data_IF_262284420222
#
_entry.id   IF_262284420222
#
_cell.length_a   1.000
_cell.length_b   1.000
_cell.length_c   1.000
_cell.angle_alpha   90.00
_cell.angle_beta   90.00
_cell.angle_gamma   90.00
#
_symmetry.space_group_name_H-M   'P 1'
#
loop_
_entity.id
_entity.type
_entity.pdbx_description
1 polymer ?
#
# COMPACT_ATOMS: atom_id res chain seq x y z
N UNK A 1 -3.03 -28.06 -13.38
CA UNK A 1 -3.20 -27.14 -12.77
C UNK A 1 -3.68 -27.34 -11.39
N UNK A 2 -2.44 -27.10 -10.19
CA UNK A 2 -3.37 -27.28 -8.69
C UNK A 2 -4.59 -27.31 -8.47
N UNK A 3 -5.30 -28.59 -7.92
CA UNK A 3 -6.42 -28.21 -7.62
C UNK A 3 -7.14 -27.33 -6.90
N UNK A 4 -5.75 -26.97 -5.85
CA UNK A 4 -6.03 -26.52 -4.45
C UNK A 4 -5.70 -24.62 -4.90
N UNK A 5 -5.90 -24.50 -6.10
CA UNK A 5 -5.53 -23.00 -6.40
C UNK A 5 -6.90 -22.00 -6.76
N UNK A 6 -7.36 -21.30 -5.32
CA UNK A 6 -8.48 -20.45 -5.64
C UNK A 6 -8.76 -19.31 -5.80
N UNK A 7 -7.84 -18.25 -5.95
CA UNK A 7 -7.38 -16.93 -6.22
C UNK A 7 -6.48 -16.70 -6.99
N UNK A 8 -6.55 -15.86 -7.83
CA UNK A 8 -5.42 -15.68 -9.30
C UNK A 8 -5.18 -14.11 -8.99
N UNK A 9 -4.38 -13.64 -8.89
CA UNK A 9 -4.15 -12.22 -8.56
C UNK A 9 -3.19 -11.52 -9.44
N UNK A 10 -3.26 -10.67 -10.23
CA UNK A 10 -2.41 -9.84 -11.23
C UNK A 10 -2.29 -8.76 -10.57
N UNK A 11 -0.60 -8.65 -11.17
CA UNK A 11 0.05 -7.12 -10.46
C UNK A 11 -0.93 -6.11 -10.77
N UNK A 12 -0.46 -4.91 -9.47
CA UNK A 12 -1.61 -3.95 -9.98
C UNK A 12 -0.14 -2.64 -10.47
N UNK A 13 -0.35 -1.77 -11.14
CA UNK A 13 0.85 -0.40 -11.46
C UNK A 13 -0.05 0.88 -11.57
N UNK A 14 0.55 1.74 -12.36
CA UNK A 14 -0.02 3.12 -12.21
C UNK A 14 0.62 3.46 -13.57
N UNK A 15 -0.50 4.49 -14.83
CA UNK A 15 -0.26 4.58 -16.00
C UNK A 15 -0.18 6.23 -16.04
N UNK A 16 -0.10 6.99 -14.37
CA UNK A 16 0.47 8.81 -14.27
C UNK A 16 1.77 8.40 -13.52
N UNK A 17 2.55 7.72 -13.33
CA UNK A 17 3.34 7.54 -12.32
C UNK A 17 4.77 9.01 -12.67
N UNK A 18 4.92 9.36 -13.16
CA UNK A 18 5.40 10.98 -13.27
C UNK A 18 4.82 12.05 -13.36
N UNK A 19 3.66 12.10 -13.42
CA UNK A 19 2.71 12.80 -12.58
C UNK A 19 3.05 14.00 -11.58
N UNK A 20 3.50 13.79 -10.71
CA UNK A 20 3.89 14.17 -9.90
C UNK A 20 4.94 13.73 -8.69
N UNK A 21 5.63 14.13 -7.48
CA UNK A 21 6.33 13.30 -6.58
C UNK A 21 5.57 12.07 -6.26
N UNK A 22 3.91 12.33 -5.36
CA UNK A 22 3.35 11.56 -4.97
C UNK A 22 3.44 10.47 -5.76
N UNK A 23 3.54 10.51 -6.80
CA UNK A 23 2.43 9.78 -8.44
C UNK A 23 4.16 8.73 -8.31
N UNK A 24 4.96 9.43 -8.36
CA UNK A 24 6.06 8.81 -7.83
C UNK A 24 6.17 7.71 -6.69
N UNK A 25 6.32 8.11 -5.88
CA UNK A 25 5.98 7.67 -4.38
C UNK A 25 4.89 6.25 -4.41
N UNK A 26 4.06 6.58 -4.90
CA UNK A 26 2.77 5.47 -5.15
C UNK A 26 3.17 4.68 -6.18
N UNK A 27 3.94 4.87 -7.65
CA UNK A 27 4.27 4.02 -8.52
C UNK A 27 5.60 2.77 -7.33
N UNK A 28 6.29 3.75 -6.77
CA UNK A 28 7.78 2.58 -6.58
C UNK A 28 6.86 1.95 -5.30
N UNK A 29 5.82 2.03 -4.64
CA UNK A 29 5.42 1.09 -3.48
C UNK A 29 4.76 0.25 -3.99
N UNK A 30 3.75 0.36 -4.87
CA UNK A 30 3.23 -0.86 -6.22
C UNK A 30 3.99 -1.55 -6.62
N UNK A 31 5.39 -1.20 -7.25
CA UNK A 31 6.46 -1.71 -7.92
C UNK A 31 7.08 -2.50 -6.64
N UNK A 32 7.38 -2.22 -5.76
CA UNK A 32 7.85 -3.03 -4.36
C UNK A 32 7.01 -4.03 -4.17
N UNK A 33 5.64 -3.53 -3.95
CA UNK A 33 5.11 -4.53 -3.47
C UNK A 33 4.48 -5.56 -4.35
N UNK A 34 3.86 -5.42 -5.49
CA UNK A 34 3.07 -6.36 -6.55
C UNK A 34 4.31 -7.09 -7.17
N UNK A 35 5.88 -7.09 -7.39
CA UNK A 35 6.97 -7.61 -7.88
C UNK A 35 8.03 -8.47 -6.69
N UNK A 36 7.77 -7.75 -5.84
CA UNK A 36 8.92 -8.91 -4.81
C UNK A 36 7.57 -8.73 -3.23
N UNK A 37 7.14 -7.90 -2.47
CA UNK A 37 6.53 -8.32 -1.37
C UNK A 37 5.46 -9.64 -1.74
N UNK A 38 4.40 -9.13 -2.45
CA UNK A 38 3.66 -10.61 -2.87
C UNK A 38 4.43 -11.77 -3.36
N UNK A 39 5.26 -12.30 -4.16
CA UNK A 39 6.05 -13.11 -4.80
C UNK A 39 6.34 -13.75 -4.11
N UNK A 40 7.19 -13.06 -3.44
CA UNK A 40 8.23 -13.04 -2.03
C UNK A 40 7.26 -13.92 -0.66
N UNK A 41 6.32 -13.21 -0.16
CA UNK A 41 4.74 -13.61 0.22
C UNK A 41 4.43 -15.31 -0.35
N UNK A 42 4.35 -15.04 -1.66
CA UNK A 42 3.56 -16.60 -1.93
C UNK A 42 4.66 -17.50 -2.20
N UNK A 43 5.91 -17.33 -2.43
CA UNK A 43 7.12 -18.43 -2.15
C UNK A 43 7.38 -18.72 -1.15
N UNK A 44 7.24 -18.24 0.31
CA UNK A 44 7.12 -18.35 1.29
C UNK A 44 6.03 -19.26 2.26
N UNK A 45 5.14 -19.04 1.12
CA UNK A 45 3.69 -20.02 1.56
C UNK A 45 2.89 -19.46 2.50
N UNK A 46 2.95 -17.76 2.56
CA UNK A 46 2.13 -17.04 3.34
C UNK A 46 1.19 -16.89 2.92
N UNK A 47 0.04 -16.04 4.03
CA UNK A 47 -1.03 -15.45 3.73
C UNK A 47 -1.01 -14.70 2.64
N UNK A 48 -1.58 -14.07 1.59
CA UNK A 48 -1.67 -13.24 0.40
C UNK A 48 -2.51 -11.97 0.97
N UNK A 49 -2.25 -10.84 1.24
CA UNK A 49 -3.17 -9.80 1.22
C UNK A 49 -3.53 -9.47 -0.19
N UNK A 50 -5.35 -9.52 -0.58
CA UNK A 50 -4.88 -9.05 -2.33
C UNK A 50 -5.11 -7.87 -2.30
N UNK A 51 -4.93 -7.60 -3.31
CA UNK A 51 -4.64 -5.98 -3.69
C UNK A 51 -6.34 -5.41 -4.25
N UNK A 52 -7.41 -6.24 -4.11
CA UNK A 52 -8.79 -5.61 -4.20
C UNK A 52 -9.12 -5.62 -5.72
N UNK A 53 -8.15 -5.09 -6.89
CA UNK A 53 -8.60 -5.22 -8.36
C UNK A 53 -7.65 -6.33 -8.68
N UNK A 54 -8.14 -7.01 -10.15
CA UNK A 54 -7.90 -7.69 -10.66
C UNK A 54 -7.69 -9.28 -9.96
N UNK A 55 -8.45 -9.24 -9.09
CA UNK A 55 -8.53 -10.91 -8.44
C UNK A 55 -9.51 -11.27 -8.80
N UNK A 56 -8.97 -12.94 -9.41
CA UNK A 56 -10.22 -13.55 -10.08
C UNK A 56 -10.39 -15.02 -8.99
N UNK A 57 -11.71 -15.29 -8.37
CA UNK A 57 -11.50 -16.80 -7.56
C UNK A 57 -12.66 -17.40 -8.32
N UNK A 58 -12.02 -18.65 -7.67
CA UNK A 58 -13.46 -19.94 -8.10
C UNK A 58 -14.88 -19.56 -7.03
N UNK A 59 -16.04 -19.10 -8.31
CA UNK A 59 -17.46 -18.64 -7.48
C UNK A 59 -17.53 -19.80 -6.37
N UNK A 60 -17.20 -20.93 -6.89
CA UNK A 60 -17.94 -22.24 -5.60
C UNK A 60 -17.00 -21.63 -4.03
N UNK A 61 -15.71 -21.60 -4.64
CA UNK A 61 -15.18 -21.37 -2.99
C UNK A 61 -15.65 -19.71 -2.30
N UNK A 62 -15.79 -18.94 -2.86
CA UNK A 62 -15.82 -17.75 -2.49
C UNK A 62 -17.20 -17.66 -1.77
N UNK A 63 -18.24 -18.63 -2.40
CA UNK A 63 -19.23 -18.62 -1.71
C UNK A 63 -19.40 -19.58 -0.46
N UNK A 64 -18.66 -20.90 -0.63
CA UNK A 64 -18.00 -21.24 0.54
C UNK A 64 -17.57 -20.62 1.62
N UNK A 65 -16.72 -19.35 1.65
CA UNK A 65 -16.13 -18.92 2.41
C UNK A 65 -16.81 -17.85 3.37
N UNK A 66 -18.41 -17.70 2.47
CA UNK A 66 -19.33 -17.04 3.04
C UNK A 66 -18.90 -15.41 1.66
N UNK A 67 -18.39 -15.61 1.13
CA UNK A 67 -18.09 -13.68 0.29
C UNK A 67 -17.19 -12.69 0.50
N UNK A 68 -17.50 -11.91 0.64
CA UNK A 68 -16.92 -10.59 0.60
C UNK A 68 -17.49 -10.10 1.79
N UNK A 69 -16.97 -9.53 3.23
CA UNK A 69 -17.17 -8.97 4.56
C UNK A 69 -17.74 -7.70 4.24
N UNK A 70 -19.12 -7.35 4.20
CA UNK A 70 -19.37 -5.67 4.02
C UNK A 70 -19.22 -4.89 5.12
N UNK A 71 -18.80 -5.10 6.15
CA UNK A 71 -18.33 -4.29 7.25
C UNK A 71 -17.06 -3.92 7.37
N UNK A 72 -16.03 -4.54 6.47
CA UNK A 72 -14.29 -4.55 6.56
C UNK A 72 -14.19 -3.07 5.41
N UNK A 73 -13.45 -2.34 5.35
CA UNK A 73 -13.27 -1.56 4.33
C UNK A 73 -12.12 -2.42 3.28
N UNK A 74 -11.61 -3.00 3.74
CA UNK A 74 -10.23 -4.00 2.41
C UNK A 74 -11.29 -5.44 3.21
N UNK A 75 -12.17 -5.79 2.13
CA UNK A 75 -12.29 -6.81 2.35
C UNK A 75 -12.02 -8.14 1.56
N UNK A 76 -11.12 -7.19 0.59
CA UNK A 76 -9.96 -8.67 -0.11
C UNK A 76 -8.84 -9.22 0.75
N UNK A 77 -8.31 -7.65 1.90
CA UNK A 77 -6.93 -8.26 2.82
C UNK A 77 -7.56 -9.64 3.38
N UNK A 78 -9.07 -9.56 3.83
CA UNK A 78 -9.83 -10.35 5.12
C UNK A 78 -9.90 -11.85 4.12
N UNK A 79 -10.54 -11.81 3.05
CA UNK A 79 -10.74 -12.28 2.18
C UNK A 79 -9.49 -13.35 1.72
N UNK A 80 -8.22 -13.05 1.49
CA UNK A 80 -6.60 -13.43 1.48
C UNK A 80 -6.14 -14.18 2.84
N UNK A 81 -6.60 -13.70 3.71
CA UNK A 81 -6.61 -14.72 5.10
C UNK A 81 -7.37 -15.54 5.33
N UNK A 82 -8.75 -14.91 5.15
CA UNK A 82 -9.62 -16.87 4.82
C UNK A 82 -9.13 -17.37 4.13
N UNK A 83 -8.89 -17.52 2.95
CA UNK A 83 -8.38 -18.24 1.69
C UNK A 83 -7.18 -19.32 2.68
N UNK A 84 -6.03 -18.42 3.26
CA UNK A 84 -5.01 -19.53 3.93
C UNK A 84 -5.67 -20.36 4.81
N UNK A 85 -6.59 -19.69 5.82
CA UNK A 85 -7.22 -20.75 6.91
C UNK A 85 -7.77 -22.08 6.76
N UNK A 86 -7.92 -22.55 4.75
CA UNK A 86 -8.96 -23.24 4.64
C UNK A 86 -7.61 -23.79 3.61
N UNK A 87 -6.47 -23.51 3.80
CA UNK A 87 -5.09 -23.89 3.03
C UNK A 87 -5.70 -24.18 1.55
N UNK A 88 -6.27 -23.04 0.86
CA UNK A 88 -6.44 -22.89 -0.46
C UNK A 88 -5.33 -21.76 -0.69
N UNK A 89 -5.01 -21.92 -2.31
CA UNK A 89 -3.84 -21.17 -2.63
C UNK A 89 -3.93 -20.05 -3.46
N UNK A 90 -3.52 -18.97 -3.71
CA UNK A 90 -3.96 -17.58 -4.38
C UNK A 90 -2.47 -17.69 -5.20
N UNK A 91 -2.86 -17.58 -6.13
CA UNK A 91 -1.32 -17.53 -7.29
C UNK A 91 -1.24 -16.14 -7.73
N UNK A 92 -0.03 -15.69 -7.69
CA UNK A 92 0.26 -14.04 -8.46
C UNK A 92 0.56 -14.48 -9.56
N UNK A 93 -0.15 -13.72 -11.10
CA UNK A 93 0.18 -13.63 -12.13
C UNK A 93 1.20 -12.38 -12.64
N UNK A 94 1.95 -12.93 -13.77
CA UNK A 94 2.96 -11.88 -14.53
C UNK A 94 1.98 -11.06 -15.48
N UNK A 95 1.09 -10.52 -14.88
CA UNK A 95 0.01 -9.61 -15.89
C UNK A 95 -0.15 -8.62 -14.88
N UNK A 96 -0.32 -7.21 -15.48
CA UNK A 96 -0.29 -5.84 -14.84
C UNK A 96 -1.63 -5.11 -14.98
N UNK A 97 -2.30 -4.97 -14.51
CA UNK A 97 -3.24 -3.85 -14.59
C UNK A 97 -2.93 -2.33 -14.12
N UNK A 98 -3.19 -1.48 -15.45
CA UNK A 98 -2.45 -0.50 -14.48
C UNK A 98 -4.17 0.75 -14.10
N UNK A 99 -4.06 1.28 -12.66
CA UNK A 99 -4.90 2.14 -12.48
C UNK A 99 -4.20 3.76 -12.14
N UNK A 100 -4.90 4.59 -12.07
CA UNK A 100 -4.52 6.47 -11.44
C UNK A 100 -4.23 6.30 -9.93
N UNK A 101 -2.87 6.69 -9.81
CA UNK A 101 -2.16 7.32 -8.71
C UNK A 101 -2.85 8.53 -8.46
N UNK A 102 -2.92 8.60 -7.47
CA UNK A 102 -3.74 9.68 -6.60
C UNK A 102 -2.30 10.74 -6.26
N UNK A 103 -2.88 11.88 -7.24
CA UNK A 103 -1.73 13.07 -7.24
C UNK A 103 -2.39 14.10 -6.38
N UNK A 104 -3.49 13.85 -5.62
CA UNK A 104 -3.48 14.95 -4.34
C UNK A 104 -3.24 14.72 -3.72
N UNK A 105 -2.84 14.94 -2.40
CA UNK A 105 -2.32 14.83 -1.02
C UNK A 105 -3.52 14.64 -0.53
N UNK A 106 -4.22 15.33 -0.14
CA UNK A 106 -5.69 15.24 0.56
C UNK A 106 -6.07 14.36 0.46
N UNK A 107 -6.91 14.28 -1.20
CA UNK A 107 -7.44 12.82 -1.78
C UNK A 107 -6.43 11.56 -1.40
N UNK A 108 -5.63 11.74 -1.68
CA UNK A 108 -4.51 10.50 -1.30
C UNK A 108 -4.29 9.84 0.52
N UNK A 109 -4.52 11.01 1.40
CA UNK A 109 -4.44 10.47 2.81
C UNK A 109 -5.85 9.93 3.08
N UNK A 110 -7.22 10.21 2.47
CA UNK A 110 -8.28 9.52 2.65
C UNK A 110 -8.25 8.32 1.81
N UNK A 111 -7.49 7.82 0.50
CA UNK A 111 -7.64 6.48 -0.13
C UNK A 111 -6.64 5.76 1.23
N UNK A 112 -5.69 6.25 2.21
CA UNK A 112 -4.74 5.38 2.70
C UNK A 112 -5.13 5.17 3.86
N UNK A 113 -5.82 6.67 4.77
CA UNK A 113 -6.38 6.05 5.86
C UNK A 113 -7.51 4.93 5.70
N UNK A 114 -8.44 4.96 4.79
CA UNK A 114 -9.18 4.14 4.33
C UNK A 114 -8.82 2.49 4.55
N UNK A 115 -7.42 2.50 3.75
CA UNK A 115 -6.73 1.15 3.84
C UNK A 115 -6.28 0.64 5.03
N UNK A 116 -5.26 1.68 5.79
CA UNK A 116 -4.82 1.27 7.28
C UNK A 116 -5.78 0.94 7.52
N UNK A 117 -7.18 1.80 7.78
CA UNK A 117 -8.25 1.20 8.86
C UNK A 117 -8.83 -0.48 8.66
N UNK A 118 -9.08 -0.14 7.19
CA UNK A 118 -9.39 -2.10 6.79
C UNK A 118 -8.17 -2.60 7.25
N UNK A 119 -7.12 -2.63 7.24
CA UNK A 119 -6.10 -3.88 8.08
C UNK A 119 -6.00 -3.65 9.41
N UNK A 120 -6.49 -2.82 10.44
CA UNK A 120 -6.37 -2.03 11.43
C UNK A 120 -8.23 -3.13 11.73
N UNK A 121 -9.01 -2.91 10.99
CA UNK A 121 -10.20 -3.68 11.23
C UNK A 121 -10.22 -5.26 11.07
N UNK A 122 -9.42 -5.48 10.15
CA UNK A 122 -8.77 -7.42 10.29
C UNK A 122 -7.87 -8.03 11.00
N UNK A 123 -6.60 -7.32 11.42
CA UNK A 123 -6.10 -7.71 12.62
C UNK A 123 -6.83 -7.62 13.86
N UNK A 124 -7.77 -6.54 14.03
CA UNK A 124 -8.54 -6.67 15.34
C UNK A 124 -9.59 -8.19 15.16
N UNK A 125 -10.23 -8.25 13.84
CA UNK A 125 -11.09 -9.46 14.04
C UNK A 125 -10.36 -10.68 13.93
N UNK A 126 -9.38 -10.49 13.43
CA UNK A 126 -8.81 -12.20 13.23
C UNK A 126 -8.03 -12.28 14.99
N UNK A 127 -7.71 -11.25 15.85
CA UNK A 127 -7.25 -11.31 16.95
C UNK A 127 -8.12 -11.28 18.20
N UNK A 128 -9.49 -11.16 17.72
CA UNK A 128 -10.44 -11.79 18.77
C UNK A 128 -10.31 -13.28 19.20
N UNK A 129 -10.01 -14.40 18.83
CA UNK A 129 -9.71 -15.35 19.00
C UNK A 129 -7.96 -16.11 18.54
N UNK A 130 -7.12 -15.47 19.25
CA UNK A 130 -5.43 -15.86 19.04
C UNK A 130 -5.06 -16.76 18.75
N UNK A 131 -5.57 -18.07 20.11
CA UNK A 131 -5.45 -19.36 20.14
C UNK A 131 -5.65 -20.18 18.94
N UNK A 132 -6.67 -19.51 18.17
CA UNK A 132 -7.29 -20.57 16.80
C UNK A 132 -5.92 -20.73 15.74
N UNK A 133 -4.65 -19.09 15.82
CA UNK A 133 -3.45 -19.64 15.22
C UNK A 133 -2.01 -20.22 15.51
N UNK A 134 -2.35 -20.25 17.44
CA UNK A 134 -1.12 -20.37 18.16
C UNK A 134 -1.30 -22.49 18.14
N UNK A 135 -2.06 -22.91 17.06
CA UNK A 135 -1.83 -24.18 16.44
C UNK A 135 -0.98 -24.62 15.81
N UNK A 136 -0.10 -25.52 15.97
CA UNK A 136 1.16 -26.08 15.37
C UNK A 136 1.46 -26.30 14.01
N UNK A 137 -0.16 -26.30 13.22
CA UNK A 137 -0.21 -25.81 11.61
C UNK A 137 -0.50 -24.54 11.49
N UNK A 138 -0.67 -23.94 12.39
CA UNK A 138 -1.57 -22.39 11.49
C UNK A 138 -0.19 -21.61 11.85
N UNK A 139 1.40 -21.58 12.17
CA UNK A 139 2.42 -20.75 12.34
C UNK A 139 2.48 -20.04 11.21
N UNK A 140 2.43 -20.35 9.89
CA UNK A 140 2.40 -19.30 8.73
C UNK A 140 1.43 -17.96 8.48
N UNK A 141 0.45 -18.76 8.98
CA UNK A 141 -0.82 -17.90 8.74
C UNK A 141 -0.95 -16.76 10.09
N UNK A 142 -0.33 -17.41 11.37
CA UNK A 142 -0.09 -16.16 12.37
C UNK A 142 1.05 -15.35 11.91
N UNK A 143 2.12 -15.75 11.87
CA UNK A 143 3.12 -14.59 10.86
C UNK A 143 2.85 -13.79 9.67
N UNK A 144 1.84 -14.02 9.05
CA UNK A 144 1.45 -13.42 7.95
C UNK A 144 0.49 -12.50 8.53
N UNK A 145 -0.18 -12.75 9.13
CA UNK A 145 -1.16 -11.75 10.78
C UNK A 145 -0.84 -10.68 10.84
N UNK A 146 0.52 -11.37 11.78
CA UNK A 146 1.13 -10.22 12.67
C UNK A 146 2.56 -9.32 11.66
N UNK A 147 3.18 -10.20 10.88
CA UNK A 147 4.19 -9.34 10.31
C UNK A 147 3.55 -8.22 9.53
N UNK A 148 3.16 -8.68 8.28
CA UNK A 148 1.72 -8.01 6.85
C UNK A 148 0.58 -7.13 7.50
N UNK A 149 0.06 -7.78 8.30
CA UNK A 149 -1.18 -6.85 8.79
C UNK A 149 -1.22 -6.19 9.88
N UNK A 150 -0.55 -6.64 11.08
CA UNK A 150 -0.75 -6.54 12.36
C UNK A 150 0.81 -4.82 12.11
N UNK A 151 1.66 -5.65 12.00
CA UNK A 151 3.36 -4.73 12.09
C UNK A 151 3.04 -3.58 11.00
N UNK A 152 2.64 -4.03 9.94
CA UNK A 152 2.57 -2.54 8.81
C UNK A 152 1.93 -1.44 9.60
N UNK A 153 0.56 -1.10 9.57
CA UNK A 153 -0.22 -0.09 10.73
C UNK A 153 0.90 0.52 11.86
N UNK A 154 1.23 -1.12 12.33
CA UNK A 154 1.94 -0.34 14.06
C UNK A 154 3.30 0.37 13.12
N UNK A 155 4.34 0.29 12.62
CA UNK A 155 5.71 0.91 11.80
C UNK A 155 5.00 1.99 11.42
N UNK A 156 3.71 2.40 11.06
CA UNK A 156 3.37 3.91 10.72
C UNK A 156 2.99 4.79 11.72
N UNK A 157 2.80 3.88 12.97
CA UNK A 157 2.87 5.09 14.32
C UNK A 157 4.41 5.02 15.21
N UNK A 158 5.41 3.95 15.13
CA UNK A 158 6.38 3.56 15.34
C UNK A 158 7.12 4.44 15.10
N UNK A 159 7.46 4.69 13.50
CA UNK A 159 8.25 5.51 12.99
C UNK A 159 8.56 7.06 12.67
N UNK A 160 7.76 7.75 13.00
CA UNK A 160 7.97 9.32 13.10
C UNK A 160 8.58 8.95 15.04
N UNK A 161 7.68 8.38 15.93
CA UNK A 161 8.51 8.40 17.00
C UNK A 161 9.53 8.42 17.67
N UNK A 162 10.30 7.05 16.57
CA UNK A 162 11.85 6.76 16.36
C UNK A 162 12.62 8.07 15.82
N UNK A 163 11.80 8.56 14.96
CA UNK A 163 12.25 10.03 14.40
C UNK A 163 12.31 11.07 15.12
N UNK A 164 11.63 11.09 16.09
CA UNK A 164 11.53 12.75 16.87
C UNK A 164 12.38 11.90 18.50
N UNK A 165 12.77 10.49 18.47
CA UNK A 165 14.01 10.50 19.50
C UNK A 165 14.90 10.44 19.22
N UNK A 166 15.61 9.97 17.96
CA UNK A 166 16.51 10.55 16.85
C UNK A 166 17.24 11.77 17.21
N UNK A 167 16.25 12.64 16.72
CA UNK A 167 16.51 14.16 17.05
C UNK A 167 16.60 14.74 18.11
N UNK A 168 15.44 14.43 18.94
CA UNK A 168 15.85 14.97 20.07
C UNK A 168 17.67 14.77 20.82
N UNK A 169 17.75 13.40 20.61
CA UNK A 169 18.88 12.65 20.80
C UNK A 169 20.27 13.31 20.28
N UNK A 170 20.08 14.05 19.34
CA UNK A 170 20.84 14.60 18.36
C UNK A 170 20.70 16.21 18.85
N UNK A 171 20.19 16.67 19.08
CA UNK A 171 19.87 18.25 19.12
C UNK A 171 19.69 18.67 20.75
N UNK A 172 19.51 17.70 21.46
CA UNK A 172 19.55 17.91 23.21
C UNK A 172 20.29 16.51 23.83
N UNK A 173 21.85 16.69 22.95
CA UNK A 173 22.33 15.31 23.70
C UNK A 173 23.39 15.69 25.07
N UNK A 174 23.94 16.78 25.08
CA UNK A 174 24.85 17.41 26.45
C UNK A 174 23.55 16.62 28.21
N UNK A 175 22.05 17.39 27.79
CA UNK A 175 20.95 17.26 28.23
C UNK A 175 20.62 15.61 28.68
N UNK A 176 19.86 14.89 27.65
CA UNK A 176 19.64 13.99 27.27
C UNK A 176 20.09 12.92 27.27
N UNK A 177 21.70 12.58 26.88
CA UNK A 177 22.43 11.23 26.83
C UNK A 177 22.46 10.69 28.22
N UNK A 178 22.78 10.98 29.32
CA UNK A 178 22.40 10.38 30.33
C UNK A 178 20.78 9.60 30.45
N UNK A 179 19.72 10.08 30.03
CA UNK A 179 18.59 9.23 30.22
C UNK A 179 18.52 8.58 28.97
N UNK A 180 19.09 8.52 27.80
CA UNK A 180 19.11 7.67 26.71
C UNK A 180 20.19 6.49 27.15
N UNK A 181 21.19 6.48 28.02
CA UNK A 181 21.95 5.56 28.55
C UNK A 181 21.16 4.52 29.42
N UNK A 182 19.99 4.67 29.89
CA UNK A 182 19.50 4.41 31.15
C UNK A 182 18.24 3.37 30.01
N UNK A 183 17.70 4.32 28.99
CA UNK A 183 16.88 3.60 28.31
C UNK A 183 17.11 2.82 26.95
N UNK A 184 18.41 3.13 26.52
CA UNK A 184 19.08 1.85 25.14
C UNK A 184 20.26 1.38 25.98
N UNK A 185 20.05 0.26 26.78
CA UNK A 185 21.00 -0.30 27.35
C UNK A 185 21.38 -1.32 25.85
N UNK A 186 22.23 -2.43 26.20
CA UNK A 186 23.24 -2.79 24.96
C UNK A 186 22.38 -3.72 24.33
N UNK A 187 21.61 -4.60 25.01
CA UNK A 187 20.13 -5.28 24.35
C UNK A 187 19.04 -4.56 23.41
N UNK A 188 19.09 -3.36 23.39
CA UNK A 188 17.84 -2.57 22.74
C UNK A 188 18.51 -1.87 21.89
N UNK A 189 20.37 -1.03 22.16
CA UNK A 189 20.67 -0.37 21.76
C UNK A 189 21.46 -1.01 20.09
N UNK A 190 21.93 -1.71 20.09
CA UNK A 190 22.38 -2.92 19.03
C UNK A 190 21.64 -2.88 17.89
N UNK A 191 20.40 -4.03 18.40
CA UNK A 191 19.59 -3.73 17.17
C UNK A 191 18.64 -2.52 17.06
N UNK A 192 18.33 -1.73 17.84
CA UNK A 192 17.62 -0.30 17.47
C UNK A 192 18.48 0.49 16.51
N UNK A 193 19.90 0.36 16.71
CA UNK A 193 21.21 1.06 15.64
C UNK A 193 20.74 -0.04 14.41
N UNK A 194 20.49 -1.00 14.17
CA UNK A 194 21.00 -2.04 13.24
C UNK A 194 19.74 -1.53 12.17
N UNK A 195 18.50 -1.19 13.14
CA UNK A 195 17.33 -1.39 12.61
C UNK A 195 17.58 -0.03 11.77
N UNK A 196 18.02 0.95 12.55
CA UNK A 196 18.23 2.21 11.94
C UNK A 196 19.25 3.01 10.45
N UNK A 197 20.19 2.15 10.85
CA UNK A 197 21.27 1.79 9.78
C UNK A 197 20.86 0.85 8.98
N UNK A 198 21.21 -0.41 9.43
CA UNK A 198 20.62 -1.51 7.83
C UNK A 198 19.21 -1.38 7.18
N UNK A 199 18.64 -0.87 8.64
CA UNK A 199 16.90 -1.54 7.63
C UNK A 199 16.28 -0.33 7.02
N UNK A 200 16.88 1.00 7.60
CA UNK A 200 16.52 1.81 6.53
C UNK A 200 17.42 1.42 5.12
N UNK A 201 18.72 1.36 4.85
CA UNK A 201 19.48 1.29 4.09
C UNK A 201 18.50 0.08 3.16
N UNK A 202 18.16 -1.38 3.53
CA UNK A 202 17.94 -2.17 3.10
C UNK A 202 16.45 -1.77 2.45
N UNK A 203 15.78 -0.94 3.21
CA UNK A 203 13.97 -0.68 2.46
C UNK A 203 14.53 0.78 1.31
N UNK A 204 15.28 1.33 0.99
CA UNK A 204 15.95 2.38 -0.05
C UNK A 204 16.20 1.31 -1.01
N UNK A 205 17.32 0.42 -0.64
CA UNK A 205 17.64 -0.29 -1.58
C UNK A 205 16.73 -0.95 -2.30
N UNK A 206 16.06 -1.61 -2.01
CA UNK A 206 15.04 -2.71 -2.54
C UNK A 206 14.46 -1.96 -3.16
N UNK A 207 13.79 -0.65 -2.95
CA UNK A 207 13.27 -0.13 -3.80
C UNK A 207 14.21 0.83 -5.19
N UNK A 208 14.98 0.33 -5.02
CA UNK A 208 15.99 1.04 -6.36
C UNK A 208 16.30 -0.67 -6.97
N UNK A 209 15.99 -1.99 -6.72
CA UNK A 209 15.99 -2.88 -7.03
C UNK A 209 14.43 -3.23 -8.19
N UNK A 210 13.71 -2.47 -7.06
CA UNK A 210 11.83 -2.97 -7.35
C UNK A 210 11.90 -1.76 -8.84
N UNK A 211 12.53 -0.34 -9.01
CA UNK A 211 12.70 0.20 -10.14
C UNK A 211 13.39 -0.13 -11.50
N UNK A 212 14.58 -0.82 -11.13
CA UNK A 212 15.51 -1.99 -12.21
C UNK A 212 14.16 -2.63 -12.76
N UNK A 213 14.28 -3.60 -11.92
CA UNK A 213 13.06 -4.25 -12.22
C UNK A 213 12.30 -4.22 -13.06
N UNK A 214 11.44 -3.13 -12.95
CA UNK A 214 9.67 -3.03 -13.68
C UNK A 214 10.75 -1.98 -14.81
N UNK A 215 11.84 -1.72 -14.98
CA UNK A 215 12.37 -0.45 -15.75
C UNK A 215 11.74 0.77 -15.77
N UNK A 216 11.51 0.90 -14.34
CA UNK A 216 10.88 2.51 -13.98
C UNK A 216 12.26 3.53 -13.66
N UNK A 217 13.48 3.83 -14.22
CA UNK A 217 14.75 3.94 -14.09
C UNK A 217 14.30 5.49 -13.32
N UNK A 218 13.34 6.10 -14.27
CA UNK A 218 13.29 7.84 -14.12
C UNK A 218 12.72 7.89 -12.31
N UNK A 219 12.10 6.76 -12.03
CA UNK A 219 11.63 6.81 -10.53
C UNK A 219 12.58 6.68 -9.57
N UNK A 220 13.84 6.35 -9.58
CA UNK A 220 14.93 5.88 -8.77
C UNK A 220 15.51 7.54 -8.23
N UNK A 221 14.87 8.69 -8.73
CA UNK A 221 15.49 9.65 -7.97
C UNK A 221 14.27 10.06 -6.84
N UNK A 222 13.18 9.71 -7.19
CA UNK A 222 11.85 9.78 -6.00
C UNK A 222 12.39 8.87 -4.72
N UNK A 223 13.58 7.81 -4.19
CA UNK A 223 13.56 7.13 -3.64
C UNK A 223 14.52 7.33 -2.37
N UNK A 224 15.38 8.28 -2.69
CA UNK A 224 15.95 8.74 -1.11
C UNK A 224 14.79 10.46 -0.80
N UNK A 225 13.44 10.66 -1.13
CA UNK A 225 13.06 11.54 -0.40
C UNK A 225 11.52 10.64 -0.03
N UNK A 226 11.43 8.92 -0.29
CA UNK A 226 10.37 8.38 0.06
C UNK A 226 10.57 8.42 1.59
N UNK A 227 11.21 8.93 2.22
CA UNK A 227 10.82 8.98 4.11
C UNK A 227 9.86 9.87 4.56
N UNK A 228 9.87 11.31 4.01
CA UNK A 228 8.37 11.93 3.14
C UNK A 228 7.58 11.17 3.51
N UNK A 229 7.38 10.39 2.39
CA UNK A 229 6.32 9.46 1.90
C UNK A 229 5.74 8.70 3.02
N UNK A 230 6.80 8.57 3.73
CA UNK A 230 6.56 7.89 5.17
C UNK A 230 5.86 8.32 6.61
N UNK A 231 6.28 9.61 6.19
CA UNK A 231 5.33 10.80 7.11
C UNK A 231 3.65 10.95 6.50
N UNK A 232 3.87 11.46 5.45
CA UNK A 232 2.62 11.17 5.25
C UNK A 232 1.69 9.73 5.19
N UNK A 233 2.48 8.57 5.57
CA UNK A 233 1.59 7.49 5.56
C UNK A 233 1.22 7.41 7.12
N UNK A 234 2.32 8.13 7.94
CA UNK A 234 2.15 8.19 9.79
C UNK A 234 0.86 8.73 9.86
N UNK A 235 0.67 10.25 9.57
CA UNK A 235 -0.74 10.68 8.92
C UNK A 235 -1.70 10.33 8.76
N UNK A 236 -1.81 9.70 8.01
CA UNK A 236 -2.56 8.95 7.76
C UNK A 236 -3.32 7.76 8.15
N UNK A 237 -2.29 7.14 9.13
CA UNK A 237 -2.73 6.03 10.13
C UNK A 237 -3.18 6.50 11.31
N UNK A 238 -2.86 7.55 11.52
CA UNK A 238 -3.49 8.41 12.81
C UNK A 238 -4.53 9.18 12.33
N UNK A 239 -4.96 9.52 11.01
CA UNK A 239 -6.60 9.47 10.63
C UNK A 239 -7.30 8.21 10.51
N UNK A 240 -6.58 7.40 10.13
CA UNK A 240 -7.47 5.88 9.74
C UNK A 240 -7.86 5.10 11.59
N UNK A 241 -7.16 5.54 12.17
CA UNK A 241 -7.33 5.04 14.21
C UNK A 241 -7.95 5.92 14.43
N UNK A 242 -8.30 7.15 14.09
CA UNK A 242 -9.46 8.11 14.64
C UNK A 242 -10.81 7.79 14.00
N UNK A 243 -10.70 7.53 12.76
CA UNK A 243 -11.83 6.30 11.94
C UNK A 243 -12.19 5.56 12.22
N UNK A 244 -11.37 4.55 12.53
CA UNK A 244 -11.87 3.31 13.52
C UNK A 244 -12.52 3.75 14.55
N UNK A 245 -12.64 4.15 15.44
CA UNK A 245 -13.29 4.60 17.20
C UNK A 245 -14.09 5.68 16.57
N UNK A 246 -14.24 6.92 16.23
CA UNK A 246 -15.26 7.24 15.62
C UNK A 246 -16.60 7.21 14.52
N UNK A 247 -15.76 6.73 13.65
CA UNK A 247 -16.56 6.12 12.39
C UNK A 247 -16.15 5.42 11.56
N UNK A 248 -16.72 4.12 12.08
CA UNK A 248 -15.81 2.91 12.11
C UNK A 248 -16.38 2.16 10.45
N UNK A 249 -17.82 2.20 10.48
CA UNK A 249 -18.63 1.86 9.15
C UNK A 249 -18.57 3.17 8.11
N UNK A 250 -17.66 4.58 8.29
CA UNK A 250 -17.36 5.25 6.99
C UNK A 250 -16.50 4.95 5.90
N UNK A 251 -16.77 5.16 5.25
CA UNK A 251 -16.24 4.89 3.46
C UNK A 251 -16.22 6.13 3.01
N UNK A 252 -14.97 6.67 2.59
CA UNK A 252 -14.51 7.68 1.77
C UNK A 252 -13.71 7.40 0.84
N UNK A 253 -14.89 8.00 -0.22
CA UNK A 253 -14.73 7.55 -1.71
C UNK A 253 -13.52 8.35 -2.14
N UNK A 254 -12.58 7.77 -3.01
CA UNK A 254 -11.76 8.66 -3.87
C UNK A 254 -12.11 9.39 -5.18
N UNK A 255 -11.78 10.25 -5.52
CA UNK A 255 -11.53 11.28 -6.57
C UNK A 255 -11.01 10.68 -7.50
N UNK A 256 -11.62 10.42 -8.44
CA UNK A 256 -10.92 9.97 -10.05
C UNK A 256 -10.55 10.95 -10.91
N UNK A 257 -10.11 10.74 -12.25
CA UNK A 257 -9.63 11.43 -13.38
C UNK A 257 -9.08 12.92 -12.70
N UNK A 258 -8.17 12.80 -11.87
CA UNK A 258 -7.26 14.37 -11.01
C UNK A 258 -6.14 14.29 -12.21
N UNK A 259 -5.32 13.54 -13.21
CA UNK A 259 -4.55 13.59 -14.51
C UNK A 259 -5.30 14.57 -15.49
N UNK A 260 -6.49 14.38 -15.46
CA UNK A 260 -7.52 15.40 -16.73
C UNK A 260 -7.29 16.72 -16.20
N UNK A 261 -7.60 16.63 -15.13
CA UNK A 261 -7.66 18.56 -14.50
C UNK A 261 -6.86 19.32 -15.01
N UNK A 262 -5.07 18.40 -15.46
CA UNK A 262 -4.12 18.91 -16.39
C UNK A 262 -4.01 19.37 -17.18
N UNK A 263 -4.62 18.73 -17.94
CA UNK A 263 -4.99 18.98 -19.54
C UNK A 263 -5.77 19.54 -19.86
N UNK A 264 -6.58 20.40 -19.37
CA UNK A 264 -7.65 20.94 -19.52
C UNK A 264 -7.49 22.31 -19.32
N UNK A 265 -6.14 22.48 -18.77
CA UNK A 265 -5.19 23.84 -18.40
C UNK A 265 -4.54 24.14 -19.76
N UNK A 266 -4.33 23.64 -20.61
CA UNK A 266 -3.82 23.52 -22.24
C UNK A 266 -4.43 24.30 -22.40
N UNK A 267 -3.99 25.70 -23.73
CA UNK A 267 -5.02 26.26 -24.60
C UNK A 267 -5.26 25.12 -25.52
N UNK A 268 -6.53 25.58 -25.70
CA UNK A 268 -7.03 24.53 -27.38
C UNK A 268 -6.73 25.00 -27.93
N UNK A 269 -5.70 23.87 -29.02
CA UNK A 269 -5.30 23.88 -30.22
C UNK A 269 -6.62 24.58 -31.07
N UNK A 270 -6.04 25.84 -31.65
CA UNK A 270 -6.68 26.38 -32.50
C UNK A 270 -7.23 25.80 -34.28
N UNK A 271 -9.05 25.40 -33.53
CA UNK A 271 -9.33 24.37 -34.90
C UNK A 271 -9.38 25.42 -36.24
N UNK A 272 -8.17 24.57 -37.39
CA UNK A 272 -8.60 25.49 -38.85
C UNK A 272 -9.79 25.96 -39.20
N UNK A 273 -10.73 26.96 -39.15
CA UNK A 273 -11.70 27.16 -39.42
C UNK A 273 -11.67 26.89 -41.20
N UNK A 274 -12.63 25.76 -41.54
CA UNK A 274 -12.71 25.51 -42.50
C UNK A 274 -13.47 26.68 -43.53
N UNK A 275 -12.90 26.96 -44.71
CA UNK A 275 -13.27 27.45 -45.86
C UNK A 275 -14.91 27.77 -46.31
N UNK A 276 -15.67 28.75 -45.95
CA UNK A 276 -16.99 28.86 -46.11
C UNK A 276 -17.44 28.21 -47.49
N UNK A 277 -18.24 27.07 -47.51
CA UNK A 277 -18.74 26.90 -48.82
C UNK A 277 -19.68 27.54 -49.60
N UNK A 278 -18.92 27.98 -50.92
CA UNK A 278 -19.65 28.42 -51.85
C UNK A 278 -21.28 28.16 -52.04
N UNK A 279 -21.97 28.40 -51.73
CA UNK A 279 -23.44 28.05 -52.05
C UNK A 279 -23.53 28.74 -53.81
N UNK A 280 -24.12 27.33 -54.92
CA UNK A 280 -24.65 27.92 -56.40
C UNK A 280 -25.30 28.96 -56.46
N UNK A 281 -25.35 30.14 -57.35
CA UNK A 281 -25.93 31.08 -57.45
C UNK A 281 -27.20 30.26 -58.63
N UNK A 282 -28.46 30.25 -58.05
CA UNK A 282 -29.55 29.86 -59.07
C UNK A 282 -29.82 31.23 -59.60
N UNK A 283 -29.54 31.21 -61.17
CA UNK A 283 -29.83 32.22 -61.93
C UNK A 283 -31.89 31.99 -62.22
N UNK A 284 -32.72 32.99 -62.39
CA UNK A 284 -33.77 32.72 -62.73
C UNK A 284 -34.16 32.91 -64.21
#
# INVERSE_FOLDING_TARGET
QSTNTACVQAKLGFYNPTQNMLTRWFALEYALWFNFTLPGLQWAGLSLPLGGTSNHFRTAILRRLGGWDPFNVTEDCDLGLRLAQYHLRTAVIDSTTLEEANSNSRNWIRQRSRWTKGYFQTYLVHMRRPWKFLQPKRWREFISLQLIIGASPATFFINPVMWVLLILYIVARPVLAPLYATLYIAPIYYPALVCLIWGNFLYLYVYFIACARTQQYSLMLAVPLIMYYWLMMSFAAVVAFYQLIFKPHFWEKTKHGLHLQHKAKAPPIPVPTAPPLQQPRISR
#
